data_IF_548142797425
#
_entry.id   IF_548142797425
#
_cell.length_a   1.000
_cell.length_b   1.000
_cell.length_c   1.000
_cell.angle_alpha   90.00
_cell.angle_beta   90.00
_cell.angle_gamma   90.00
#
_symmetry.space_group_name_H-M   'P 1'
#
loop_
_entity.id
_entity.type
_entity.pdbx_description
1 polymer ?
#
# COMPACT_ATOMS: atom_id res chain seq x y z
N UNK A 1 -11.10 16.48 14.25
CA UNK A 1 -11.44 15.64 13.29
C UNK A 1 -10.08 14.85 13.26
N UNK A 2 -10.60 13.37 13.13
CA UNK A 2 -9.22 12.52 12.55
C UNK A 2 -8.76 11.93 11.36
N UNK A 3 -7.54 12.94 10.89
CA UNK A 3 -6.93 12.67 10.21
C UNK A 3 -6.78 11.66 9.52
N UNK A 4 -7.49 11.24 8.02
CA UNK A 4 -7.21 10.51 7.17
C UNK A 4 -5.98 10.18 7.02
N UNK A 5 -5.17 8.55 7.39
CA UNK A 5 -3.89 8.21 7.49
C UNK A 5 -3.37 8.05 6.23
N UNK A 6 -2.50 8.41 5.69
CA UNK A 6 -2.17 8.30 4.27
C UNK A 6 -1.82 6.93 3.46
N UNK A 7 -1.87 7.12 2.16
CA UNK A 7 -1.93 5.77 1.43
C UNK A 7 -0.59 5.77 0.88
N UNK A 8 0.18 4.57 0.75
CA UNK A 8 1.67 4.67 -0.06
C UNK A 8 1.17 3.82 -1.11
N UNK A 9 1.15 3.72 -2.38
CA UNK A 9 1.21 3.45 -2.96
C UNK A 9 2.82 3.28 -3.95
N UNK A 10 2.89 1.89 -4.52
CA UNK A 10 4.40 1.74 -5.09
C UNK A 10 3.73 1.27 -6.17
N UNK A 11 4.51 2.14 -7.45
CA UNK A 11 4.05 1.74 -8.98
C UNK A 11 4.94 2.44 -9.45
N UNK A 12 6.08 1.70 -10.82
CA UNK A 12 7.56 2.26 -11.69
C UNK A 12 6.08 2.80 -12.83
N UNK A 13 5.26 1.89 -13.33
CA UNK A 13 4.40 2.73 -14.73
C UNK A 13 3.28 3.82 -14.28
N UNK A 14 3.92 4.98 -14.92
CA UNK A 14 3.11 5.80 -14.81
C UNK A 14 1.81 6.34 -15.35
N UNK A 15 1.35 5.38 -16.26
CA UNK A 15 -0.23 5.22 -16.72
C UNK A 15 -0.96 4.71 -15.61
N UNK A 16 -0.26 3.35 -14.90
CA UNK A 16 -1.25 3.10 -13.89
C UNK A 16 -1.20 3.95 -12.60
N UNK A 17 0.03 4.63 -11.75
CA UNK A 17 0.00 5.43 -10.97
C UNK A 17 -1.32 6.78 -11.33
N UNK A 18 -1.26 7.41 -12.73
CA UNK A 18 -2.57 8.15 -13.07
C UNK A 18 -4.03 8.02 -13.19
N UNK A 19 -3.79 6.17 -13.58
CA UNK A 19 -5.32 5.48 -12.83
C UNK A 19 -5.48 5.66 -12.30
N UNK A 20 -4.58 5.00 -11.47
CA UNK A 20 -4.54 5.10 -9.68
C UNK A 20 -5.36 6.31 -9.16
N UNK A 21 -4.58 7.25 -8.93
CA UNK A 21 -5.17 9.06 -8.65
C UNK A 21 -6.22 8.74 -9.22
N UNK A 22 -6.41 8.95 -10.29
CA UNK A 22 -7.77 9.28 -10.78
C UNK A 22 -9.03 8.43 -10.47
N UNK A 23 -8.75 7.22 -9.96
CA UNK A 23 -9.75 6.51 -9.56
C UNK A 23 -9.90 6.58 -7.93
N UNK A 24 -8.75 7.04 -7.20
CA UNK A 24 -8.91 7.19 -5.46
C UNK A 24 -9.63 8.92 -5.58
N UNK A 25 -9.44 9.68 -6.39
CA UNK A 25 -9.92 11.08 -6.75
C UNK A 25 -11.53 11.26 -7.15
N UNK A 26 -12.23 10.42 -7.73
CA UNK A 26 -13.41 9.80 -8.40
C UNK A 26 -14.38 9.26 -7.40
N UNK A 27 -14.04 8.57 -6.40
CA UNK A 27 -14.25 8.40 -4.81
C UNK A 27 -14.19 9.01 -3.83
N UNK A 28 -13.68 10.32 -3.73
CA UNK A 28 -13.44 11.08 -2.41
C UNK A 28 -12.68 10.58 -1.17
N UNK A 29 -11.74 10.13 -1.39
CA UNK A 29 -11.03 9.34 -0.79
C UNK A 29 -9.97 10.47 -0.27
N UNK A 30 -10.33 11.38 0.71
CA UNK A 30 -9.40 12.60 1.50
C UNK A 30 -7.97 12.11 2.24
N UNK A 31 -7.85 10.97 1.16
CA UNK A 31 -6.47 10.51 2.00
C UNK A 31 -5.11 10.98 1.09
N UNK A 32 -4.13 11.69 1.65
CA UNK A 32 -2.79 11.97 1.08
C UNK A 32 -2.47 10.79 0.44
N UNK A 33 -1.72 10.88 -0.73
CA UNK A 33 -1.29 9.78 -1.36
C UNK A 33 0.20 10.17 -1.76
N UNK A 34 1.02 8.99 -1.52
CA UNK A 34 2.20 9.49 -1.38
C UNK A 34 2.86 8.14 -2.50
N UNK A 35 3.52 8.71 -3.62
CA UNK A 35 3.74 7.76 -4.48
C UNK A 35 5.36 7.52 -4.81
N UNK A 36 5.82 5.62 -4.38
CA UNK A 36 7.01 5.60 -4.58
C UNK A 36 6.95 4.61 -6.25
N UNK A 37 8.35 4.90 -6.74
CA UNK A 37 8.15 4.80 -8.01
C UNK A 37 9.34 3.47 -7.93
N UNK A 38 9.92 2.85 -7.51
CA UNK A 38 10.71 1.49 -7.43
C UNK A 38 10.26 1.06 -6.01
N UNK A 39 10.95 -0.18 -5.36
CA UNK A 39 10.99 -0.91 -4.11
C UNK A 39 12.23 0.00 -3.22
N UNK A 40 12.83 0.27 -3.91
CA UNK A 40 14.29 1.26 -2.87
C UNK A 40 13.45 2.26 -2.38
N UNK A 41 12.48 2.94 -3.07
CA UNK A 41 11.90 4.43 -3.01
C UNK A 41 10.52 3.81 -2.07
N UNK A 42 10.22 2.89 -1.68
CA UNK A 42 8.95 2.53 -1.10
C UNK A 42 9.72 2.01 0.18
N UNK A 43 10.77 1.32 0.57
CA UNK A 43 11.65 1.06 1.93
C UNK A 43 11.92 2.46 2.44
N UNK A 44 12.87 3.45 1.62
CA UNK A 44 13.70 4.84 1.77
C UNK A 44 12.06 5.30 2.58
N UNK A 45 10.83 5.72 1.70
CA UNK A 45 9.46 6.11 2.37
C UNK A 45 9.60 5.34 4.03
N UNK A 46 9.25 3.69 4.05
CA UNK A 46 8.84 3.26 5.11
C UNK A 46 9.90 3.47 6.44
N UNK A 47 11.15 3.43 6.33
CA UNK A 47 12.16 3.87 7.26
C UNK A 47 12.69 4.96 7.18
N UNK A 48 11.88 5.97 6.76
CA UNK A 48 12.31 6.89 6.82
C UNK A 48 13.59 7.50 6.51
N UNK A 49 14.10 6.69 5.56
CA UNK A 49 15.92 7.48 4.78
C UNK A 49 15.71 8.04 3.36
N UNK A 50 16.83 8.07 3.31
CA UNK A 50 17.15 9.48 1.98
C UNK A 50 15.97 10.53 1.76
N UNK A 51 15.87 10.78 0.40
CA UNK A 51 14.87 12.11 0.83
C UNK A 51 13.58 12.29 1.76
N UNK A 52 12.95 10.98 2.29
CA UNK A 52 11.68 11.35 3.45
C UNK A 52 12.56 10.88 4.80
N UNK A 53 13.98 11.45 4.81
CA UNK A 53 14.85 12.34 6.39
C UNK A 53 13.31 12.66 7.04
N UNK A 54 12.87 13.74 6.88
CA UNK A 54 12.14 14.95 7.37
C UNK A 54 10.90 14.54 7.47
N UNK A 55 10.20 13.52 6.66
CA UNK A 55 9.22 13.41 7.24
C UNK A 55 8.54 12.66 8.51
N UNK A 56 7.00 12.95 9.16
CA UNK A 56 6.63 12.49 10.34
C UNK A 56 7.21 11.06 9.99
N UNK A 57 7.62 10.40 11.01
CA UNK A 57 7.79 8.70 11.16
C UNK A 57 6.28 8.26 10.99
N UNK A 58 5.31 8.42 11.18
CA UNK A 58 4.00 8.07 10.67
C UNK A 58 3.57 6.88 9.67
N UNK A 59 2.89 5.82 10.00
CA UNK A 59 3.29 4.91 9.21
C UNK A 59 2.00 5.29 8.14
N UNK A 60 1.81 4.34 7.11
CA UNK A 60 0.66 4.95 6.53
C UNK A 60 -0.58 3.90 6.40
N UNK A 61 -1.45 4.12 6.64
CA UNK A 61 -3.00 3.52 6.87
C UNK A 61 -3.02 2.39 5.87
N UNK A 62 -2.60 2.29 4.44
CA UNK A 62 -2.83 0.75 3.62
C UNK A 62 -1.32 1.14 2.66
N UNK A 63 -0.68 0.33 2.24
CA UNK A 63 0.11 0.45 1.17
C UNK A 63 -0.37 -0.56 -0.04
N UNK A 64 -0.52 0.03 -1.07
CA UNK A 64 -0.89 -0.21 -2.37
C UNK A 64 0.96 -0.50 -3.01
N UNK A 65 0.85 -2.00 -3.08
CA UNK A 65 2.21 -2.83 -3.85
C UNK A 65 2.52 -3.36 -5.14
N UNK A 66 2.82 -2.47 -6.34
CA UNK A 66 2.94 -3.50 -7.25
C UNK A 66 4.06 -4.68 -6.92
N UNK A 67 4.29 -6.07 -7.70
CA UNK A 67 4.94 -6.89 -7.04
C UNK A 67 6.17 -6.75 -8.37
N UNK A 68 5.83 -6.58 -9.73
CA UNK A 68 7.20 -5.93 -10.75
C UNK A 68 7.56 -4.78 -10.61
N UNK A 69 8.33 -4.93 -9.59
CA UNK A 69 9.36 -3.19 -9.55
C UNK A 69 10.95 -3.53 -9.88
N UNK A 70 11.19 -1.96 -10.20
CA UNK A 70 12.47 -2.09 -10.60
C UNK A 70 13.77 -2.24 -9.73
N UNK A 71 14.37 -2.28 -9.03
CA UNK A 71 15.56 -2.05 -8.39
C UNK A 71 15.71 -3.24 -7.31
N UNK A 72 14.63 -2.72 -6.41
CA UNK A 72 13.98 -4.04 -5.43
C UNK A 72 12.92 -4.71 -5.65
N UNK A 73 12.29 -6.08 -6.02
CA UNK A 73 11.11 -6.85 -6.51
C UNK A 73 10.14 -6.17 -5.40
N UNK A 74 8.98 -6.09 -5.69
CA UNK A 74 8.19 -5.75 -4.62
C UNK A 74 7.91 -7.02 -3.76
N UNK A 75 8.01 -8.39 -4.11
CA UNK A 75 7.87 -9.86 -2.87
C UNK A 75 8.55 -9.54 -2.21
N UNK A 76 9.72 -8.63 -2.25
CA UNK A 76 11.32 -8.70 -1.71
C UNK A 76 11.02 -7.39 -0.61
N UNK A 77 9.63 -6.37 -1.05
CA UNK A 77 9.75 -5.28 -0.34
C UNK A 77 8.48 -5.93 0.61
N UNK A 78 7.35 -6.88 -0.04
CA UNK A 78 6.96 -6.89 1.42
C UNK A 78 6.93 -7.40 2.32
N UNK A 79 8.19 -9.05 1.99
CA UNK A 79 9.23 -9.70 2.32
C UNK A 79 9.51 -8.60 3.94
N UNK A 80 10.09 -8.02 3.72
CA UNK A 80 10.96 -6.79 4.90
C UNK A 80 9.68 -6.19 5.78
N UNK A 81 8.79 -5.73 4.92
CA UNK A 81 7.54 -5.16 5.86
C UNK A 81 7.11 -6.54 6.89
N UNK A 82 6.82 -7.39 5.68
CA UNK A 82 6.23 -8.23 6.90
C UNK A 82 7.45 -8.74 8.12
N UNK A 83 8.48 -8.82 8.08
CA UNK A 83 9.51 -9.60 9.34
C UNK A 83 9.73 -7.80 10.09
N UNK A 84 9.76 -6.67 9.43
CA UNK A 84 9.86 -5.56 10.74
C UNK A 84 8.81 -5.24 11.59
N UNK A 85 9.31 -5.23 13.11
CA UNK A 85 8.19 -5.07 13.78
C UNK A 85 7.53 -4.23 14.15
N UNK A 86 8.19 -2.94 13.58
CA UNK A 86 7.14 -2.14 13.49
C UNK A 86 6.33 -1.46 12.20
N UNK A 87 6.68 -2.47 11.18
CA UNK A 87 6.06 -2.26 9.80
C UNK A 87 4.95 -3.67 9.24
N UNK A 88 4.94 -4.71 10.01
CA UNK A 88 4.23 -5.77 9.39
C UNK A 88 2.52 -5.93 9.88
N UNK A 89 2.27 -4.74 10.82
CA UNK A 89 0.88 -4.54 10.78
C UNK A 89 0.45 -3.26 10.15
N UNK A 90 0.99 -3.04 9.11
CA UNK A 90 0.60 -1.80 8.01
C UNK A 90 -0.04 -3.12 7.08
N UNK A 91 -1.26 -2.90 6.80
CA UNK A 91 -1.84 -2.98 5.70
C UNK A 91 -1.33 -2.99 4.23
N UNK A 92 -0.98 -4.42 3.73
CA UNK A 92 -1.06 -4.36 2.49
C UNK A 92 -1.55 -4.91 1.44
N UNK A 93 -1.51 -3.96 0.18
CA UNK A 93 -2.60 -4.61 -0.93
C UNK A 93 -2.05 -5.01 -2.41
N UNK A 94 -1.80 -6.15 -2.19
CA UNK A 94 -0.90 -6.16 -3.49
C UNK A 94 -1.78 -5.90 -5.21
N UNK A 95 -1.13 -4.96 -5.77
CA UNK A 95 -1.85 -4.42 -7.31
C UNK A 95 -0.90 -5.37 -8.24
N UNK A 96 -1.51 -6.33 -9.28
CA UNK A 96 -0.41 -6.72 -10.24
C UNK A 96 -0.94 -7.12 -11.25
N UNK A 97 -0.56 -7.32 -12.14
CA UNK A 97 -0.91 -7.04 -14.11
C UNK A 97 -1.03 -8.66 -14.38
N UNK A 98 -0.27 -9.62 -13.47
CA UNK A 98 -0.43 -11.06 -13.82
C UNK A 98 -1.10 -12.13 -12.65
N UNK A 99 -2.03 -12.86 -13.27
CA UNK A 99 -2.25 -14.25 -12.20
C UNK A 99 -1.51 -15.01 -11.95
N UNK A 100 -0.10 -14.48 -12.15
CA UNK A 100 0.94 -15.68 -11.68
C UNK A 100 0.63 -16.41 -10.86
N UNK A 101 0.53 -18.07 -10.58
CA UNK A 101 0.09 -18.96 -9.59
C UNK A 101 0.82 -18.86 -7.89
N UNK A 102 2.41 -18.36 -8.77
CA UNK A 102 3.45 -19.03 -7.53
C UNK A 102 3.73 -17.29 -6.85
N UNK A 103 3.14 -16.37 -7.44
CA UNK A 103 3.59 -14.99 -6.77
C UNK A 103 2.23 -14.57 -5.87
N UNK A 104 0.71 -15.06 -6.07
CA UNK A 104 -0.17 -15.43 -5.42
C UNK A 104 -0.30 -16.19 -4.39
N UNK A 105 0.42 -17.50 -4.29
CA UNK A 105 0.83 -18.37 -3.21
C UNK A 105 1.78 -18.02 -2.37
N UNK A 106 2.57 -17.50 -2.91
CA UNK A 106 3.81 -16.54 -1.75
C UNK A 106 3.49 -15.34 -1.25
N UNK A 107 2.47 -14.46 -2.01
CA UNK A 107 2.64 -13.22 -1.31
C UNK A 107 1.41 -13.52 -0.20
N UNK A 108 0.23 -14.71 -0.87
CA UNK A 108 -0.50 -15.09 0.91
C UNK A 108 0.36 -15.89 1.88
N UNK A 109 1.20 -16.56 1.78
CA UNK A 109 1.75 -17.37 2.37
C UNK A 109 2.57 -16.23 3.51
N UNK A 110 3.16 -15.07 2.84
CA UNK A 110 3.73 -13.62 3.71
C UNK A 110 2.57 -13.04 4.48
N UNK A 111 1.35 -13.30 4.27
CA UNK A 111 0.16 -12.53 5.13
C UNK A 111 -0.19 -10.88 4.68
N UNK A 112 -0.19 -11.19 3.49
CA UNK A 112 -0.75 -10.03 2.52
C UNK A 112 -2.39 -9.85 2.83
N UNK A 113 -2.65 -8.55 3.29
CA UNK A 113 -4.30 -8.35 3.68
C UNK A 113 -5.44 -8.74 2.17
N UNK A 114 -4.65 -8.61 0.98
CA UNK A 114 -5.45 -8.83 -0.07
C UNK A 114 -4.71 -8.94 -1.66
N UNK A 115 -5.12 -9.01 -2.80
CA UNK A 115 -4.63 -9.57 -4.10
C UNK A 115 -5.67 -8.67 -4.95
N UNK A 116 -4.69 -8.11 -5.81
CA UNK A 116 -5.94 -7.30 -6.68
C UNK A 116 -5.27 -7.85 -8.18
N UNK A 117 -5.99 -7.73 -9.61
CA UNK A 117 -5.84 -7.81 -10.49
C UNK A 117 -5.97 -6.58 -11.62
N UNK A 118 -5.20 -5.78 -11.80
CA UNK A 118 -5.28 -4.90 -12.95
C UNK A 118 -5.86 -5.26 -13.91
N UNK A 119 -6.69 -4.55 -15.32
CA UNK A 119 -7.67 -3.58 -14.74
C UNK A 119 -8.73 -3.56 -14.08
N UNK A 120 -8.97 -4.42 -14.67
CA UNK A 120 -10.84 -4.91 -14.34
C UNK A 120 -11.42 -5.02 -13.10
N UNK A 121 -10.39 -4.72 -12.02
CA UNK A 121 -10.46 -5.51 -10.82
C UNK A 121 -10.15 -3.95 -9.89
N UNK A 122 -9.89 -2.77 -10.44
CA UNK A 122 -9.54 -1.90 -10.19
C UNK A 122 -10.49 -0.82 -9.27
N UNK A 123 -11.77 -0.57 -10.42
CA UNK A 123 -13.07 0.06 -9.90
C UNK A 123 -13.65 -0.75 -8.71
N UNK A 124 -13.90 -2.03 -9.25
CA UNK A 124 -14.08 -3.11 -7.90
C UNK A 124 -13.38 -2.70 -6.69
N UNK A 125 -12.51 -2.95 -6.39
CA UNK A 125 -11.03 -2.88 -5.56
C UNK A 125 -11.67 -1.48 -5.47
N UNK A 126 -11.57 0.22 -5.61
CA UNK A 126 -11.92 1.31 -4.89
C UNK A 126 -12.74 1.27 -4.39
N UNK A 127 -13.97 0.47 -4.29
CA UNK A 127 -15.16 0.38 -3.87
C UNK A 127 -15.43 -0.55 -2.68
N UNK A 128 -14.00 -1.31 -2.67
CA UNK A 128 -13.66 -2.01 -1.48
C UNK A 128 -13.14 -1.28 -0.72
N UNK A 129 -12.07 -0.44 -1.17
CA UNK A 129 -11.22 0.41 -0.26
C UNK A 129 -12.05 0.94 0.63
N UNK A 130 -13.21 1.79 -0.52
CA UNK A 130 -14.40 2.77 0.46
C UNK A 130 -15.34 2.13 1.80
N UNK A 131 -15.50 0.99 1.45
CA UNK A 131 -16.01 0.15 2.09
C UNK A 131 -15.27 -0.02 3.64
N UNK A 132 -13.94 -0.47 3.17
CA UNK A 132 -12.80 -0.88 3.80
C UNK A 132 -12.53 0.19 4.47
N UNK A 133 -12.32 1.58 4.04
CA UNK A 133 -11.61 2.37 4.64
C UNK A 133 -12.68 3.40 5.17
N UNK A 134 -13.95 2.94 5.07
CA UNK A 134 -15.18 3.78 5.67
C UNK A 134 -14.85 2.42 7.22
N UNK A 135 -15.15 1.44 7.32
CA UNK A 135 -14.66 0.07 8.36
C UNK A 135 -13.42 0.16 8.91
N UNK A 136 -12.25 1.40 8.47
CA UNK A 136 -11.07 1.26 8.99
C UNK A 136 -11.19 2.84 9.87
N UNK A 137 -11.80 4.06 9.31
CA UNK A 137 -12.12 5.04 9.41
C UNK A 137 -13.11 5.22 10.49
N UNK A 138 -14.06 4.02 10.70
CA UNK A 138 -15.36 4.01 11.65
C UNK A 138 -15.64 2.78 12.73
N UNK A 139 -14.74 1.75 12.59
CA UNK A 139 -15.13 0.28 13.06
C UNK A 139 -13.89 -0.33 13.68
N UNK A 140 -12.70 -0.11 12.60
CA UNK A 140 -11.65 -0.59 13.29
C UNK A 140 -11.13 -0.69 14.40
N UNK A 141 -10.36 -0.97 15.26
CA UNK A 141 -9.32 -0.60 16.20
C UNK A 141 -8.14 -1.47 15.70
N UNK A 142 -7.15 -0.35 15.35
CA UNK A 142 -5.68 -0.35 15.51
C UNK A 142 -5.10 -1.26 16.06
N UNK A 143 -4.33 -2.11 15.82
CA UNK A 143 -3.57 -2.67 16.83
C UNK A 143 -2.17 -1.50 17.54
N UNK A 144 -2.50 -1.41 19.00
CA UNK A 144 -1.92 -0.69 19.97
C UNK A 144 -0.61 -0.04 19.40
N UNK A 145 0.23 -0.63 18.80
CA UNK A 145 1.72 0.07 18.16
C UNK A 145 1.44 0.52 17.02
N UNK A 146 0.33 0.55 15.89
CA UNK A 146 0.69 1.02 15.10
C UNK A 146 -0.21 2.38 14.58
N UNK A 147 -0.16 3.24 15.96
CA UNK A 147 -0.73 4.87 16.02
C UNK A 147 0.26 5.51 16.20
N UNK A 148 1.65 4.82 17.24
CA UNK A 148 2.38 6.13 17.30
C UNK A 148 4.04 5.46 16.73
N UNK A 149 4.61 6.45 16.02
CA UNK A 149 6.15 5.79 15.99
C UNK A 149 6.71 7.22 16.86
#
# INVERSE_FOLDING_TARGET
MERLGRILMVEDDSKDVELTLTALEDYNLANEVVVARDGEEALDYLYCRGKFTTRSCDNPAVILLDLKLPKVDGLEVLKQIKSDENLKFIPVVVLTSSKEEKDLVTSYKLGVNAYVVKPVDFHQFVNAIKELGAFWAVINVPPPASVNK
#
